data_IF_737652809408
#
_entry.id   IF_737652809408
#
_cell.length_a   1.000
_cell.length_b   1.000
_cell.length_c   1.000
_cell.angle_alpha   90.00
_cell.angle_beta   90.00
_cell.angle_gamma   90.00
#
_symmetry.space_group_name_H-M   'P 1'
#
loop_
_entity.id
_entity.type
_entity.pdbx_description
1 polymer ?
#
# COMPACT_ATOMS: atom_id res chain seq x y z
N UNK A 1 -5.71 -12.19 10.53
CA UNK A 1 -6.74 -11.91 11.87
C UNK A 1 -8.06 -11.16 11.07
N UNK A 2 -9.04 -11.56 10.90
CA UNK A 2 -9.88 -10.97 9.93
C UNK A 2 -10.89 -10.28 11.17
N UNK A 3 -11.31 -9.24 10.62
CA UNK A 3 -12.58 -8.08 11.42
C UNK A 3 -13.28 -7.93 9.80
N UNK A 4 -14.43 -7.45 10.30
CA UNK A 4 -15.78 -6.68 9.52
C UNK A 4 -16.47 -5.33 10.51
N UNK A 5 -16.92 -4.60 9.39
CA UNK A 5 -18.08 -3.27 9.54
C UNK A 5 -18.88 -3.59 8.94
N UNK A 6 -19.72 -2.79 9.27
CA UNK A 6 -20.95 -2.51 8.77
C UNK A 6 -20.93 -0.74 8.41
N UNK A 7 -20.14 -0.24 9.16
CA UNK A 7 -20.18 1.45 8.80
C UNK A 7 -18.31 1.77 9.09
N UNK A 8 -17.62 0.85 8.95
CA UNK A 8 -16.10 1.26 8.67
C UNK A 8 -15.62 1.58 10.00
N UNK A 9 -16.14 1.99 10.90
CA UNK A 9 -15.42 2.83 12.30
C UNK A 9 -15.95 1.52 13.32
N UNK A 10 -16.83 1.07 13.71
CA UNK A 10 -16.87 -0.17 14.81
C UNK A 10 -16.53 -1.25 14.01
N UNK A 11 -15.79 -2.08 14.47
CA UNK A 11 -15.54 -3.27 13.82
C UNK A 11 -15.26 -4.99 14.84
N UNK A 12 -16.12 -5.83 14.42
CA UNK A 12 -16.40 -7.12 15.32
C UNK A 12 -14.89 -7.90 14.41
N UNK A 13 -14.45 -8.54 15.61
CA UNK A 13 -13.20 -9.45 15.22
C UNK A 13 -13.89 -10.67 15.25
N UNK A 14 -13.04 -11.52 13.92
CA UNK A 14 -13.94 -12.63 13.60
C UNK A 14 -12.58 -13.84 14.02
N UNK A 15 -11.36 -13.35 14.34
CA UNK A 15 -10.06 -14.65 14.80
C UNK A 15 -9.12 -15.05 13.70
N UNK A 16 -8.37 -15.93 13.89
CA UNK A 16 -7.34 -15.77 12.94
C UNK A 16 -8.11 -16.25 11.92
N UNK A 17 -7.44 -16.24 10.49
CA UNK A 17 -7.88 -16.73 8.93
C UNK A 17 -6.60 -17.76 8.80
N UNK A 18 -5.65 -17.53 9.74
CA UNK A 18 -4.83 -18.84 8.86
C UNK A 18 -4.60 -20.01 10.30
N UNK A 19 -4.20 -21.24 9.48
CA UNK A 19 -4.62 -22.28 10.72
C UNK A 19 -3.03 -22.22 11.30
N UNK A 20 -2.90 -22.45 12.13
CA UNK A 20 -1.39 -22.88 13.16
C UNK A 20 -1.27 -23.77 12.47
N UNK A 21 -1.78 -25.21 11.88
CA UNK A 21 -0.72 -25.79 10.85
C UNK A 21 -0.50 -25.10 9.45
N UNK A 22 0.40 -25.21 8.95
CA UNK A 22 0.96 -24.77 8.08
C UNK A 22 0.45 -25.73 6.67
N UNK A 23 -0.28 -25.30 5.68
CA UNK A 23 -0.27 -26.08 4.33
C UNK A 23 0.78 -26.76 4.02
N UNK A 24 0.75 -28.21 3.66
CA UNK A 24 1.78 -29.02 3.73
C UNK A 24 2.97 -28.44 2.28
N UNK A 25 1.84 -28.60 1.49
CA UNK A 25 2.76 -27.73 0.47
C UNK A 25 3.86 -27.10 0.03
N UNK A 26 3.98 -26.10 1.42
CA UNK A 26 5.20 -25.22 1.29
C UNK A 26 6.18 -25.90 1.71
N UNK A 27 6.36 -27.11 2.57
CA UNK A 27 7.38 -27.53 2.78
C UNK A 27 8.00 -28.58 1.89
N UNK A 28 6.75 -28.95 0.93
CA UNK A 28 6.63 -29.89 -0.43
C UNK A 28 7.35 -29.30 -1.48
N UNK A 29 7.05 -27.88 -1.88
CA UNK A 29 7.03 -27.13 -2.81
C UNK A 29 8.62 -26.65 -2.63
N UNK A 30 8.90 -25.71 -0.92
CA UNK A 30 10.01 -26.01 -1.05
C UNK A 30 11.44 -27.05 -0.75
N UNK A 31 10.93 -27.81 -0.91
CA UNK A 31 11.94 -28.80 -0.88
C UNK A 31 11.97 -29.53 -2.04
N UNK A 32 10.72 -29.41 -3.06
CA UNK A 32 10.85 -29.71 -4.22
C UNK A 32 12.19 -29.46 -5.23
N UNK A 33 12.38 -27.86 -4.93
CA UNK A 33 13.01 -26.85 -5.37
C UNK A 33 14.08 -26.71 -5.09
N UNK A 34 14.71 -27.10 -3.23
CA UNK A 34 15.98 -27.89 -2.64
C UNK A 34 16.36 -29.12 -3.51
N UNK A 35 15.28 -30.27 -3.64
CA UNK A 35 16.26 -31.15 -4.61
C UNK A 35 16.91 -30.73 -6.06
N UNK A 36 15.93 -30.06 -7.16
CA UNK A 36 16.27 -29.47 -8.07
C UNK A 36 18.05 -28.55 -8.08
N UNK A 37 18.34 -28.04 -6.80
CA UNK A 37 19.91 -27.34 -6.77
C UNK A 37 20.39 -28.41 -5.83
N UNK A 38 20.41 -29.59 -6.24
CA UNK A 38 21.17 -30.48 -5.31
C UNK A 38 20.98 -30.02 -3.99
N UNK A 39 20.41 -29.96 -3.01
CA UNK A 39 20.55 -29.47 -1.81
C UNK A 39 19.84 -30.54 -0.84
N UNK A 40 20.09 -30.33 0.02
CA UNK A 40 19.28 -31.68 1.15
C UNK A 40 18.18 -30.80 1.61
N UNK A 41 16.95 -31.86 1.71
CA UNK A 41 15.61 -31.25 2.70
C UNK A 41 15.94 -30.86 3.51
N UNK A 42 14.53 -29.80 4.24
CA UNK A 42 14.87 -29.17 5.35
C UNK A 42 12.88 -30.07 6.25
N UNK A 43 13.36 -29.96 7.36
CA UNK A 43 11.88 -30.33 7.98
C UNK A 43 11.09 -30.03 8.38
N UNK A 44 11.42 -28.88 8.84
CA UNK A 44 10.75 -27.64 9.56
C UNK A 44 11.44 -26.40 9.17
N UNK A 45 10.59 -25.71 7.88
CA UNK A 45 10.85 -24.55 7.78
C UNK A 45 10.26 -23.31 8.24
N UNK A 46 10.84 -22.50 8.70
CA UNK A 46 10.56 -20.80 9.78
C UNK A 46 10.08 -20.31 8.47
N UNK A 47 8.67 -19.90 8.57
CA UNK A 47 8.18 -19.14 7.76
C UNK A 47 6.78 -18.25 8.46
N UNK A 48 6.45 -17.17 7.97
CA UNK A 48 5.07 -16.26 8.03
C UNK A 48 4.14 -15.64 7.13
N UNK A 49 2.91 -15.66 7.53
CA UNK A 49 1.93 -15.46 6.39
C UNK A 49 2.08 -13.68 6.53
N UNK A 50 2.28 -13.17 5.62
CA UNK A 50 2.24 -11.63 5.01
C UNK A 50 1.23 -11.20 4.23
N UNK A 51 0.79 -10.02 4.24
CA UNK A 51 0.21 -9.35 2.84
C UNK A 51 -1.03 -9.68 2.64
N UNK A 52 -2.14 -10.32 2.98
CA UNK A 52 -3.10 -11.18 2.52
C UNK A 52 -4.08 -10.16 1.61
N UNK A 53 -4.46 -10.52 0.50
CA UNK A 53 -5.72 -9.89 -0.28
C UNK A 53 -6.83 -10.32 -0.71
N UNK A 54 -8.27 -9.98 -0.21
CA UNK A 54 -9.06 -10.91 -0.61
C UNK A 54 -9.83 -10.23 -1.45
N UNK A 55 -10.77 -10.81 -2.88
CA UNK A 55 -11.52 -10.23 -3.52
C UNK A 55 -12.75 -11.13 -3.56
N UNK A 56 -14.05 -10.53 -4.38
CA UNK A 56 -15.16 -11.65 -4.69
C UNK A 56 -14.53 -11.82 -6.46
N UNK A 57 -14.64 -12.71 -6.31
CA UNK A 57 -14.57 -13.35 -7.76
C UNK A 57 -15.55 -13.46 -8.99
N UNK A 58 -16.93 -14.26 -7.71
CA UNK A 58 -18.76 -14.44 -8.63
C UNK A 58 -19.23 -14.31 -7.55
N UNK A 59 -20.51 -14.37 -7.31
CA UNK A 59 -21.99 -14.78 -6.89
C UNK A 59 -21.22 -15.74 -6.22
N UNK A 60 -20.74 -16.30 -4.69
CA UNK A 60 -20.69 -17.15 -3.63
C UNK A 60 -18.96 -17.57 -3.79
N UNK A 61 -18.43 -16.44 -4.81
CA UNK A 61 -17.16 -16.98 -4.51
C UNK A 61 -16.01 -15.96 -4.53
N UNK A 62 -15.02 -15.96 -3.57
CA UNK A 62 -14.27 -14.82 -3.09
C UNK A 62 -12.80 -15.88 -2.81
N UNK A 63 -11.45 -15.19 -3.41
CA UNK A 63 -10.32 -15.22 -3.19
C UNK A 63 -9.46 -14.49 -2.57
N UNK A 64 -8.49 -15.37 -1.59
CA UNK A 64 -7.53 -15.12 -0.98
C UNK A 64 -6.31 -15.35 -1.03
N UNK A 65 -5.25 -14.01 -2.16
CA UNK A 65 -3.54 -14.74 -2.11
C UNK A 65 -3.37 -13.83 -0.91
N UNK A 66 -2.53 -14.52 -0.50
CA UNK A 66 -1.59 -14.25 0.59
C UNK A 66 0.14 -14.86 0.53
N UNK A 67 0.85 -14.16 1.24
CA UNK A 67 2.79 -14.20 0.80
C UNK A 67 2.63 -15.22 2.40
N UNK A 68 3.42 -16.04 1.76
CA UNK A 68 4.56 -17.31 2.89
C UNK A 68 5.97 -16.44 2.33
N UNK A 69 6.59 -15.56 3.73
CA UNK A 69 7.65 -15.61 3.69
C UNK A 69 8.30 -16.70 4.33
N UNK A 70 9.47 -17.16 3.75
CA UNK A 70 10.44 -18.34 4.10
C UNK A 70 11.33 -17.31 5.11
N UNK A 71 11.65 -17.29 6.11
CA UNK A 71 12.50 -16.85 7.78
C UNK A 71 14.00 -16.83 6.64
N UNK A 72 14.65 -15.60 7.01
CA UNK A 72 15.66 -14.98 6.45
C UNK A 72 16.51 -15.95 6.21
N UNK A 73 17.13 -17.40 6.41
CA UNK A 73 17.95 -18.10 6.07
C UNK A 73 17.70 -19.17 6.35
N UNK A 74 18.06 -20.46 5.50
CA UNK A 74 18.06 -22.26 5.51
C UNK A 74 19.05 -22.71 6.67
N UNK A 75 19.24 -22.93 7.81
CA UNK A 75 19.89 -23.77 8.62
C UNK A 75 20.94 -24.47 7.87
N UNK A 76 21.94 -24.31 7.39
CA UNK A 76 22.79 -25.52 7.18
C UNK A 76 23.77 -26.16 8.35
N UNK A 77 23.62 -25.81 9.50
CA UNK A 77 24.90 -26.37 10.22
C UNK A 77 26.10 -26.06 10.73
N UNK A 78 26.18 -24.99 9.98
CA UNK A 78 27.11 -24.23 9.68
C UNK A 78 27.20 -23.65 10.93
N UNK A 79 28.33 -23.16 11.52
CA UNK A 79 28.69 -21.67 12.51
C UNK A 79 28.04 -20.39 11.89
N UNK A 80 26.99 -19.81 12.67
CA UNK A 80 26.91 -18.76 12.25
C UNK A 80 27.91 -17.48 12.22
N UNK A 81 28.55 -16.58 11.51
CA UNK A 81 29.33 -15.63 11.05
C UNK A 81 28.96 -14.45 11.78
N UNK A 82 29.53 -13.35 11.96
CA UNK A 82 28.67 -12.23 12.69
C UNK A 82 28.19 -11.22 11.33
N UNK A 83 27.20 -11.01 11.24
CA UNK A 83 26.29 -10.86 10.14
C UNK A 83 26.25 -11.48 8.77
N UNK A 84 26.43 -12.84 8.67
CA UNK A 84 26.66 -13.96 7.90
C UNK A 84 25.36 -14.90 7.72
N UNK A 85 24.96 -15.06 9.26
CA UNK A 85 24.52 -16.04 9.03
C UNK A 85 24.74 -17.37 8.84
N UNK A 86 23.95 -18.58 9.27
CA UNK A 86 23.83 -19.82 8.90
C UNK A 86 22.81 -20.19 8.12
N UNK A 87 23.07 -19.70 6.88
CA UNK A 87 22.71 -20.08 5.42
C UNK A 87 23.52 -20.47 3.98
N UNK A 88 22.21 -21.75 3.30
CA UNK A 88 23.17 -21.71 2.04
C UNK A 88 23.22 -21.06 0.98
N UNK A 89 22.52 -19.96 1.02
CA UNK A 89 22.90 -18.69 0.02
C UNK A 89 21.96 -19.20 -1.23
N UNK A 90 21.10 -20.38 -1.08
CA UNK A 90 20.33 -20.97 -2.13
C UNK A 90 19.09 -19.61 -2.48
N UNK A 91 18.43 -20.18 -3.53
CA UNK A 91 17.41 -18.93 -4.03
C UNK A 91 15.88 -19.76 -3.03
N UNK A 92 16.01 -20.51 -2.67
CA UNK A 92 14.89 -20.95 -1.22
C UNK A 92 14.46 -20.61 -0.25
N UNK A 93 14.97 -19.67 0.02
CA UNK A 93 14.69 -18.84 1.32
C UNK A 93 14.15 -17.43 0.49
N UNK A 94 12.84 -17.74 -0.33
CA UNK A 94 12.11 -17.07 -1.12
C UNK A 94 10.69 -17.09 -0.36
N UNK A 95 9.82 -16.09 -0.97
CA UNK A 95 8.40 -16.24 -0.87
C UNK A 95 7.54 -17.08 -1.63
N UNK A 96 6.56 -17.53 -1.45
CA UNK A 96 5.54 -18.11 -2.13
C UNK A 96 4.43 -17.20 -1.70
N UNK A 97 4.01 -17.17 -3.16
CA UNK A 97 2.04 -16.91 -2.62
C UNK A 97 1.16 -17.90 -2.77
N UNK A 98 0.19 -18.26 -1.27
CA UNK A 98 -0.62 -19.14 -1.70
C UNK A 98 -2.19 -18.72 -2.12
N UNK A 99 -2.94 -19.72 -2.77
CA UNK A 99 -4.46 -18.99 -2.79
C UNK A 99 -5.13 -19.77 -2.10
N UNK A 100 -5.75 -18.62 -0.85
CA UNK A 100 -7.78 -19.87 -0.48
C UNK A 100 -8.86 -19.31 -1.33
N UNK A 101 -9.47 -20.03 -1.29
CA UNK A 101 -11.35 -19.70 -1.41
C UNK A 101 -12.18 -19.88 -0.32
N UNK A 102 -13.26 -18.94 -0.66
CA UNK A 102 -14.24 -19.29 0.04
C UNK A 102 -15.57 -18.56 -0.53
N UNK A 103 -16.75 -18.90 -0.07
CA UNK A 103 -18.24 -18.74 -0.39
C UNK A 103 -18.66 -17.91 0.65
N UNK A 104 -18.08 -18.02 1.64
CA UNK A 104 -18.91 -16.72 2.96
C UNK A 104 -17.34 -16.17 3.62
N UNK A 105 -16.99 -15.12 2.97
CA UNK A 105 -15.93 -14.44 3.85
C UNK A 105 -16.21 -14.00 5.40
N UNK A 106 -17.77 -13.94 5.69
CA UNK A 106 -18.11 -13.72 6.73
C UNK A 106 -18.02 -14.76 7.76
N UNK A 107 -18.17 -15.95 7.40
CA UNK A 107 -17.24 -16.64 8.19
C UNK A 107 -16.01 -17.00 8.68
N UNK A 108 -14.95 -16.26 8.22
CA UNK A 108 -13.63 -16.30 8.12
C UNK A 108 -12.91 -18.36 7.94
N UNK A 109 -13.64 -19.01 7.69
CA UNK A 109 -13.45 -20.15 6.68
C UNK A 109 -13.14 -20.08 5.57
N UNK A 110 -11.20 -20.73 5.29
CA UNK A 110 -11.33 -20.41 4.04
C UNK A 110 -10.53 -21.52 3.48
N UNK A 111 -10.97 -22.52 2.76
CA UNK A 111 -10.26 -23.57 1.89
C UNK A 111 -8.94 -23.20 0.78
N UNK A 112 -7.85 -23.71 1.70
CA UNK A 112 -6.66 -24.08 0.85
C UNK A 112 -6.92 -24.51 -0.77
N UNK A 113 -6.00 -23.28 -1.56
CA UNK A 113 -5.86 -24.31 -3.04
C UNK A 113 -4.62 -24.69 -3.27
N UNK A 114 -3.32 -24.01 -2.51
CA UNK A 114 -2.20 -24.26 -2.52
C UNK A 114 -1.41 -23.42 -3.60
N UNK A 115 -0.30 -23.55 -4.13
CA UNK A 115 0.80 -22.81 -4.39
C UNK A 115 0.31 -21.66 -5.59
N UNK A 116 1.19 -20.64 -5.55
CA UNK A 116 0.65 -19.85 -6.84
C UNK A 116 2.13 -19.54 -7.89
N UNK A 117 3.02 -18.74 -6.61
CA UNK A 117 3.98 -18.20 -7.55
C UNK A 117 4.90 -18.13 -6.66
N UNK A 118 6.12 -18.09 -6.76
CA UNK A 118 7.99 -17.85 -5.96
C UNK A 118 8.19 -16.69 -6.81
N UNK A 119 9.15 -16.27 -5.60
CA UNK A 119 9.79 -15.37 -5.52
C UNK A 119 10.99 -16.06 -7.19
N UNK A 120 11.45 -15.25 -7.84
CA UNK A 120 12.21 -15.60 -9.14
C UNK A 120 13.61 -14.96 -9.16
N UNK A 121 14.83 -15.14 -9.77
CA UNK A 121 15.86 -15.02 -9.73
C UNK A 121 16.56 -14.93 -11.58
N UNK A 122 17.40 -14.26 -11.95
CA UNK A 122 17.91 -14.30 -13.56
C UNK A 122 19.58 -14.69 -12.54
N UNK A 123 19.84 -15.22 -11.58
CA UNK A 123 21.14 -15.18 -11.01
C UNK A 123 21.40 -16.92 -11.67
N UNK A 124 21.00 -17.79 -11.61
CA UNK A 124 21.34 -18.84 -12.00
C UNK A 124 20.75 -19.92 -10.68
N UNK A 125 21.30 -21.00 -10.36
CA UNK A 125 20.83 -21.69 -9.44
C UNK A 125 21.93 -21.88 -8.24
N UNK A 126 22.44 -21.61 -8.36
CA UNK A 126 24.29 -21.48 -7.87
C UNK A 126 24.78 -19.98 -6.50
N UNK A 127 24.85 -19.50 -8.51
CA UNK A 127 25.60 -17.95 -8.24
C UNK A 127 24.26 -16.80 -7.74
N UNK A 128 24.12 -17.14 -6.79
CA UNK A 128 22.98 -16.41 -5.67
C UNK A 128 23.72 -15.09 -5.43
N UNK A 129 24.66 -14.74 -5.40
CA UNK A 129 25.44 -13.36 -4.59
C UNK A 129 25.23 -12.93 -3.64
N UNK A 130 24.57 -13.42 -2.30
CA UNK A 130 24.38 -13.14 -1.05
C UNK A 130 25.66 -13.09 -0.15
N UNK A 131 26.20 -12.51 0.12
CA UNK A 131 27.24 -12.22 0.86
C UNK A 131 26.81 -12.39 2.51
N UNK A 132 26.09 -11.71 2.43
CA UNK A 132 25.67 -12.03 4.29
C UNK A 132 23.93 -11.73 4.47
N UNK A 133 23.48 -12.47 5.22
CA UNK A 133 22.08 -12.29 5.99
C UNK A 133 21.62 -10.69 5.45
N UNK A 134 22.41 -9.41 5.49
CA UNK A 134 21.74 -8.32 5.35
C UNK A 134 22.22 -7.88 3.96
N UNK A 135 22.70 -8.77 2.82
CA UNK A 135 22.61 -8.68 1.96
C UNK A 135 21.25 -8.63 0.69
N UNK A 136 20.75 -7.86 0.61
CA UNK A 136 19.08 -7.63 -0.28
C UNK A 136 19.50 -7.61 -1.71
N UNK A 137 20.48 -7.27 -1.86
CA UNK A 137 21.02 -6.77 -3.59
C UNK A 137 21.05 -8.49 -4.13
N UNK A 138 20.94 -8.41 -5.47
CA UNK A 138 21.49 -9.69 -5.92
C UNK A 138 20.35 -10.75 -5.61
N UNK A 139 19.60 -10.73 -4.49
CA UNK A 139 18.57 -11.78 -4.26
C UNK A 139 17.75 -12.17 -5.48
N UNK A 140 16.65 -11.65 -5.86
CA UNK A 140 15.89 -12.08 -6.77
C UNK A 140 15.63 -11.14 -7.78
N UNK A 141 15.22 -11.27 -8.80
CA UNK A 141 14.54 -10.24 -9.80
C UNK A 141 12.91 -9.78 -9.82
N UNK A 142 12.03 -10.76 -9.29
CA UNK A 142 10.88 -10.49 -8.37
C UNK A 142 10.26 -11.13 -7.50
N UNK A 143 10.06 -10.78 -6.23
CA UNK A 143 9.68 -11.28 -4.45
C UNK A 143 8.02 -11.30 -4.70
N UNK A 144 8.07 -12.46 -4.41
CA UNK A 144 6.51 -12.85 -4.25
C UNK A 144 5.74 -12.81 -2.87
N UNK A 145 6.01 -11.64 -3.24
CA UNK A 145 5.35 -10.89 -1.73
C UNK A 145 4.12 -9.58 -1.93
N UNK A 146 3.24 -9.60 -1.47
CA UNK A 146 2.24 -8.01 -1.41
C UNK A 146 1.63 -8.09 -2.48
N UNK A 147 0.46 -9.66 -2.65
CA UNK A 147 -0.15 -9.45 -3.69
C UNK A 147 -1.51 -9.05 -3.62
N UNK A 148 -1.79 -8.18 -4.53
CA UNK A 148 -3.09 -7.61 -5.10
C UNK A 148 -4.11 -8.60 -6.21
N UNK A 149 -5.31 -8.44 -6.10
CA UNK A 149 -5.78 -9.17 -7.29
C UNK A 149 -6.90 -8.34 -7.58
N UNK A 150 -7.27 -8.28 -9.15
CA UNK A 150 -7.85 -7.70 -9.66
C UNK A 150 -8.60 -8.39 -11.02
N UNK A 151 -10.00 -8.22 -11.34
CA UNK A 151 -10.55 -8.60 -12.49
C UNK A 151 -10.71 -7.48 -13.80
N UNK A 152 -10.48 -7.33 -14.71
CA UNK A 152 -10.54 -6.52 -15.53
C UNK A 152 -11.95 -5.99 -15.83
N UNK A 153 -12.22 -5.45 -17.10
CA UNK A 153 -13.55 -5.15 -17.23
C UNK A 153 -13.55 -6.05 -18.43
N UNK A 154 -12.86 -6.78 -19.11
CA UNK A 154 -12.54 -7.64 -20.11
C UNK A 154 -12.80 -9.14 -19.47
N UNK A 155 -12.62 -9.35 -18.05
CA UNK A 155 -13.04 -10.51 -17.06
C UNK A 155 -11.69 -11.40 -17.31
N UNK A 156 -10.83 -11.06 -17.95
CA UNK A 156 -9.29 -11.18 -17.14
C UNK A 156 -8.91 -11.02 -16.10
N UNK A 157 -8.34 -12.01 -15.19
CA UNK A 157 -7.99 -12.08 -14.01
C UNK A 157 -6.44 -11.86 -13.50
N UNK A 158 -5.85 -11.31 -12.93
CA UNK A 158 -4.42 -10.14 -13.11
C UNK A 158 -4.55 -10.41 -11.35
N UNK A 159 -2.85 -10.96 -11.10
CA UNK A 159 -2.10 -11.31 -9.70
C UNK A 159 -1.21 -9.56 -10.08
N UNK A 160 -1.14 -9.04 -9.01
CA UNK A 160 -0.13 -7.54 -9.20
C UNK A 160 0.56 -8.14 -7.75
N UNK A 161 1.89 -8.33 -8.17
CA UNK A 161 2.50 -8.51 -6.60
C UNK A 161 4.20 -7.95 -6.86
N UNK A 162 5.19 -7.66 -5.60
CA UNK A 162 6.14 -7.25 -5.77
C UNK A 162 6.49 -6.82 -4.73
N UNK A 163 7.96 -6.57 -4.80
CA UNK A 163 8.28 -5.40 -2.78
C UNK A 163 9.75 -5.70 -3.13
N UNK A 164 10.03 -4.42 -3.07
CA UNK A 164 11.52 -4.08 -3.61
C UNK A 164 12.41 -4.75 -4.13
N UNK A 165 13.71 -4.62 -4.59
CA UNK A 165 14.16 -4.97 -5.55
C UNK A 165 14.25 -4.63 -7.44
N UNK A 166 13.85 -5.62 -7.94
CA UNK A 166 13.66 -5.35 -9.16
C UNK A 166 12.30 -4.79 -9.83
N UNK A 167 10.74 -4.25 -8.26
CA UNK A 167 9.55 -4.06 -8.35
C UNK A 167 8.91 -5.35 -8.48
N UNK A 168 7.58 -4.36 -9.31
CA UNK A 168 6.16 -4.78 -9.10
C UNK A 168 5.68 -5.66 -10.57
N UNK A 169 5.31 -6.35 -10.44
CA UNK A 169 5.06 -7.63 -12.06
C UNK A 169 3.84 -7.69 -12.02
N UNK A 170 3.03 -7.54 -12.66
CA UNK A 170 1.64 -7.83 -13.41
C UNK A 170 1.95 -9.40 -14.15
N UNK A 171 0.49 -10.25 -13.38
CA UNK A 171 0.66 -11.98 -13.50
C UNK A 171 -0.67 -12.51 -14.21
N UNK A 172 -1.03 -12.57 -15.25
CA UNK A 172 -2.08 -12.85 -15.83
C UNK A 172 -2.85 -14.40 -15.05
N UNK A 173 -3.90 -14.84 -14.81
CA UNK A 173 -4.22 -15.78 -13.82
C UNK A 173 -5.51 -16.32 -14.34
N UNK A 174 -5.56 -17.79 -14.19
CA UNK A 174 -6.48 -18.54 -14.58
C UNK A 174 -7.79 -18.29 -14.28
N UNK A 175 -8.98 -17.76 -15.12
CA UNK A 175 -10.27 -17.20 -14.31
C UNK A 175 -11.15 -18.22 -13.22
N UNK A 176 -11.05 -19.60 -13.72
CA UNK A 176 -11.17 -20.82 -12.97
C UNK A 176 -11.00 -21.11 -11.54
N UNK A 177 -9.34 -21.58 -11.50
CA UNK A 177 -8.52 -21.89 -10.36
C UNK A 177 -7.85 -20.70 -9.77
N UNK A 178 -7.40 -19.55 -10.23
CA UNK A 178 -6.69 -18.40 -9.38
C UNK A 178 -5.19 -18.60 -9.87
N UNK A 179 -4.88 -19.40 -10.52
CA UNK A 179 -3.32 -20.14 -11.09
C UNK A 179 -2.75 -19.45 -12.28
N UNK A 180 -1.46 -19.24 -12.57
CA UNK A 180 -0.83 -18.49 -13.52
C UNK A 180 -1.53 -19.16 -14.81
N UNK A 181 -1.76 -18.41 -15.70
CA UNK A 181 -2.60 -18.56 -17.28
C UNK A 181 -1.45 -19.06 -17.95
N UNK A 182 0.06 -19.21 -17.26
CA UNK A 182 1.16 -19.89 -18.50
C UNK A 182 1.59 -20.55 -17.25
N UNK A 183 2.22 -21.64 -17.71
CA UNK A 183 3.24 -22.69 -17.00
C UNK A 183 4.60 -21.74 -16.44
N UNK A 184 4.97 -21.73 -14.87
CA UNK A 184 5.71 -21.21 -14.09
C UNK A 184 7.34 -21.76 -14.76
N UNK A 185 8.19 -20.90 -15.73
CA UNK A 185 9.84 -21.99 -15.80
C UNK A 185 10.51 -21.94 -14.78
N UNK A 186 11.73 -21.84 -14.79
CA UNK A 186 12.34 -22.34 -13.84
C UNK A 186 13.06 -20.73 -12.83
N UNK A 187 12.68 -20.85 -11.76
CA UNK A 187 12.12 -19.35 -10.55
C UNK A 187 13.88 -19.16 -10.72
N UNK A 188 14.96 -19.45 -10.77
CA UNK A 188 16.23 -18.95 -11.00
C UNK A 188 16.77 -18.68 -12.40
N UNK A 189 16.34 -18.94 -13.24
CA UNK A 189 16.33 -18.31 -14.47
C UNK A 189 15.26 -17.27 -15.53
N UNK A 190 15.02 -16.50 -15.02
CA UNK A 190 14.26 -15.67 -15.01
C UNK A 190 14.50 -14.19 -16.30
N UNK A 191 14.66 -14.25 -17.10
CA UNK A 191 15.21 -12.82 -17.76
C UNK A 191 14.52 -12.24 -18.62
N UNK A 192 14.54 -11.26 -18.85
CA UNK A 192 14.16 -9.94 -19.87
C UNK A 192 12.75 -9.29 -18.81
N UNK A 193 12.19 -8.47 -19.38
CA UNK A 193 11.18 -7.68 -18.61
C UNK A 193 9.98 -7.83 -18.66
N UNK A 194 9.17 -9.17 -19.06
CA UNK A 194 8.17 -10.07 -19.69
C UNK A 194 8.86 -11.10 -19.47
N UNK A 195 8.54 -11.81 -18.02
CA UNK A 195 9.40 -13.25 -17.54
C UNK A 195 7.85 -14.01 -17.83
N UNK A 196 7.44 -14.67 -19.19
CA UNK A 196 6.45 -15.66 -18.89
C UNK A 196 6.51 -16.50 -17.86
N UNK A 197 5.30 -16.23 -17.07
CA UNK A 197 4.78 -17.23 -15.99
C UNK A 197 5.03 -16.74 -14.57
N UNK A 198 6.18 -15.95 -14.84
CA UNK A 198 6.31 -14.90 -13.64
C UNK A 198 5.39 -13.51 -13.86
N UNK A 199 5.06 -13.77 -14.89
CA UNK A 199 4.60 -11.80 -14.93
C UNK A 199 5.96 -10.30 -15.61
N UNK A 200 5.15 -9.82 -16.41
CA UNK A 200 6.07 -8.58 -16.70
C UNK A 200 5.57 -7.62 -15.57
N UNK A 201 7.24 -6.75 -15.10
CA UNK A 201 7.37 -5.79 -14.59
C UNK A 201 6.80 -4.36 -15.42
N UNK A 202 6.02 -3.44 -13.93
CA UNK A 202 5.22 -2.54 -14.67
C UNK A 202 5.38 -1.22 -13.56
N UNK A 203 6.23 -1.56 -12.60
CA UNK A 203 6.86 -0.39 -11.78
C UNK A 203 7.74 -1.01 -11.65
N UNK A 204 8.80 -0.05 -10.97
CA UNK A 204 10.23 0.01 -9.99
C UNK A 204 10.66 1.55 -10.10
N UNK A 205 11.30 1.73 -8.75
CA UNK A 205 11.46 2.55 -8.10
C UNK A 205 12.75 2.59 -8.54
N UNK A 206 13.35 4.22 -9.36
CA UNK A 206 14.90 4.05 -9.74
C UNK A 206 15.50 2.76 -10.55
N UNK A 207 16.96 2.92 -10.53
CA UNK A 207 18.13 1.92 -10.64
C UNK A 207 18.27 1.02 -9.69
N UNK A 208 18.05 1.39 -8.04
CA UNK A 208 18.61 0.63 -7.65
C UNK A 208 17.57 -0.57 -6.59
N UNK A 209 18.57 -1.87 -6.47
CA UNK A 209 17.20 -2.92 -6.04
C UNK A 209 16.81 -2.72 -4.46
N UNK A 210 17.69 -1.34 -4.05
CA UNK A 210 17.82 -0.81 -2.55
C UNK A 210 16.54 -0.12 -2.44
N UNK A 211 16.30 0.23 -3.26
CA UNK A 211 14.85 1.39 -3.47
C UNK A 211 13.33 0.81 -2.91
N UNK A 212 12.98 0.69 -1.86
CA UNK A 212 11.81 0.37 -1.41
C UNK A 212 10.48 0.96 -2.05
N UNK A 213 9.99 -0.32 -2.59
CA UNK A 213 8.75 -0.07 -3.58
C UNK A 213 7.84 -1.00 -3.63
N UNK A 214 7.05 -1.09 -2.80
CA UNK A 214 5.96 -2.47 -2.50
C UNK A 214 4.20 -1.94 -1.83
N UNK A 215 4.06 -3.54 -1.80
CA UNK A 215 2.34 -3.16 -1.21
C UNK A 215 1.39 -2.52 -2.58
N UNK A 216 1.62 -3.09 -3.86
CA UNK A 216 0.80 -2.58 -4.70
C UNK A 216 -0.43 -2.85 -4.46
N UNK A 217 -1.41 -2.01 -4.95
CA UNK A 217 -2.87 -2.06 -4.91
C UNK A 217 -3.23 -1.57 -6.02
N UNK A 218 -4.01 -2.23 -7.04
CA UNK A 218 -4.80 -2.12 -8.17
C UNK A 218 -6.48 -1.71 -7.98
N UNK A 219 -6.64 -0.76 -8.89
CA UNK A 219 -8.51 -0.05 -8.79
C UNK A 219 -8.51 0.07 -10.31
N UNK A 220 -9.61 -0.66 -10.83
CA UNK A 220 -10.17 0.41 -12.33
C UNK A 220 -10.92 1.57 -11.80
N UNK A 221 -11.09 2.83 -12.11
CA UNK A 221 -11.83 3.53 -12.58
C UNK A 221 -12.09 4.50 -14.08
N UNK A 222 -13.39 4.83 -14.51
CA UNK A 222 -13.51 5.86 -15.55
C UNK A 222 -12.06 5.65 -16.92
N UNK A 223 -11.77 3.94 -16.91
CA UNK A 223 -10.95 4.01 -18.11
C UNK A 223 -9.66 3.52 -18.19
N UNK A 224 -9.58 3.88 -16.37
CA UNK A 224 -7.71 3.86 -15.77
C UNK A 224 -7.65 2.80 -14.81
N UNK A 225 -6.57 1.99 -15.02
CA UNK A 225 -6.06 1.02 -14.20
C UNK A 225 -5.49 1.99 -13.03
N UNK A 226 -5.39 2.36 -11.37
CA UNK A 226 -5.14 2.71 -10.69
C UNK A 226 -3.68 2.05 -9.73
N UNK A 227 -2.69 1.92 -9.91
CA UNK A 227 -1.22 1.12 -9.21
C UNK A 227 -1.11 2.46 -8.08
N UNK A 228 -1.23 1.79 -6.88
CA UNK A 228 -1.07 2.46 -5.53
C UNK A 228 0.12 1.46 -5.07
N UNK A 229 1.09 2.25 -4.56
CA UNK A 229 2.44 2.06 -4.26
C UNK A 229 3.24 2.19 -2.75
N UNK A 230 3.45 2.02 -2.16
CA UNK A 230 4.31 1.68 -0.40
C UNK A 230 5.59 2.20 -1.08
N UNK A 231 6.00 3.39 -0.33
CA UNK A 231 7.57 4.01 -1.12
C UNK A 231 8.01 4.28 0.53
N UNK A 232 9.75 3.80 1.25
CA UNK A 232 9.70 3.66 2.08
C UNK A 232 10.26 2.81 3.24
N UNK A 233 10.60 2.85 4.24
CA UNK A 233 10.46 2.21 5.33
C UNK A 233 9.52 1.81 5.69
N UNK A 234 8.86 0.62 6.54
CA UNK A 234 7.34 0.63 6.86
C UNK A 234 7.29 1.55 8.45
N UNK A 235 8.43 1.76 9.19
CA UNK A 235 8.04 1.82 10.25
C UNK A 235 8.43 3.21 10.59
N UNK A 236 8.84 3.96 9.63
CA UNK A 236 8.51 5.72 9.88
C UNK A 236 8.19 6.52 8.39
N UNK A 237 8.98 6.42 7.44
CA UNK A 237 9.19 6.41 6.03
C UNK A 237 7.78 6.29 4.99
N UNK A 238 7.54 5.35 5.14
CA UNK A 238 5.95 5.08 4.37
C UNK A 238 5.74 5.82 3.98
N UNK A 239 5.09 5.61 2.68
CA UNK A 239 4.34 6.99 2.26
C UNK A 239 3.56 6.27 1.08
N UNK A 240 1.96 6.62 0.40
CA UNK A 240 1.50 5.95 -0.54
C UNK A 240 2.00 7.02 -1.90
N UNK A 241 1.96 6.14 -2.46
CA UNK A 241 2.38 7.31 -4.32
C UNK A 241 1.08 6.08 -5.51
N UNK A 242 0.77 7.30 -6.57
CA UNK A 242 -0.23 6.40 -7.29
C UNK A 242 0.68 7.08 -8.82
N UNK A 243 -0.16 6.06 -9.41
CA UNK A 243 -0.01 5.88 -11.14
C UNK A 243 -0.96 5.30 -11.72
N UNK A 244 -1.34 5.72 -12.95
CA UNK A 244 -2.21 5.24 -13.95
C UNK A 244 -1.79 4.49 -15.01
N UNK A 245 -2.56 3.99 -15.85
CA UNK A 245 -2.20 3.32 -17.07
C UNK A 245 -3.87 3.02 -17.83
N UNK A 246 -4.16 2.71 -19.00
CA UNK A 246 -5.08 2.13 -19.68
C UNK A 246 -5.08 0.67 -19.77
N UNK A 247 -4.15 0.06 -19.39
CA UNK A 247 -3.97 -1.58 -19.32
C UNK A 247 -3.20 -1.91 -18.03
N UNK A 248 -3.85 -2.96 -18.01
CA UNK A 248 -3.34 -3.39 -16.32
C UNK A 248 -2.10 -3.91 -16.66
N UNK A 249 -1.37 -4.20 -17.53
CA UNK A 249 0.15 -4.47 -17.87
C UNK A 249 1.30 -3.02 -18.18
N UNK A 250 0.13 -2.20 -18.01
CA UNK A 250 1.27 -0.87 -18.55
C UNK A 250 1.21 -0.17 -19.46
N UNK A 251 2.00 0.74 -20.16
CA UNK A 251 2.59 1.28 -19.00
C UNK A 251 2.19 2.26 -17.92
N UNK A 252 2.30 2.28 -17.14
CA UNK A 252 1.79 3.55 -16.33
C UNK A 252 2.48 4.65 -15.82
N UNK A 253 1.66 5.78 -15.77
CA UNK A 253 2.25 6.92 -15.85
C UNK A 253 2.13 8.20 -14.85
N UNK A 254 2.85 8.42 -13.66
CA UNK A 254 2.11 9.13 -13.15
C UNK A 254 1.66 10.76 -13.27
N UNK A 255 0.87 11.69 -12.00
CA UNK A 255 0.53 12.96 -12.86
C UNK A 255 0.71 13.59 -13.75
N UNK A 256 2.64 13.83 -13.60
CA UNK A 256 3.14 14.52 -14.81
C UNK A 256 3.42 13.82 -15.54
N UNK A 257 2.90 12.51 -16.25
CA UNK A 257 3.23 11.89 -17.24
C UNK A 257 4.91 10.94 -17.27
N UNK A 258 4.97 10.89 -15.72
CA UNK A 258 6.70 10.50 -16.15
C UNK A 258 6.29 9.06 -15.72
N UNK A 259 7.27 8.22 -16.27
CA UNK A 259 7.35 6.61 -16.15
C UNK A 259 7.15 6.00 -14.64
N UNK A 260 6.12 5.11 -14.19
CA UNK A 260 6.51 3.81 -12.78
C UNK A 260 7.64 3.30 -13.58
N UNK A 261 8.20 3.04 -14.40
CA UNK A 261 9.78 2.27 -14.78
C UNK A 261 11.00 3.54 -14.63
N UNK A 262 11.73 2.96 -13.55
CA UNK A 262 12.56 3.25 -13.06
C UNK A 262 12.56 4.84 -12.45
N UNK A 263 11.45 5.32 -11.48
CA UNK A 263 11.33 6.66 -11.02
C UNK A 263 11.32 6.53 -9.95
N UNK A 264 12.11 7.39 -9.22
CA UNK A 264 12.49 7.09 -7.82
C UNK A 264 11.43 8.04 -7.19
N UNK A 265 11.06 8.96 -7.93
CA UNK A 265 9.79 9.69 -7.19
C UNK A 265 8.68 9.93 -8.16
N UNK A 266 7.45 9.50 -8.05
CA UNK A 266 6.02 9.03 -8.42
C UNK A 266 5.10 10.47 -7.75
N UNK A 267 4.64 11.19 -8.52
CA UNK A 267 3.18 11.77 -8.17
C UNK A 267 1.70 11.60 -8.35
N UNK A 268 1.11 12.09 -7.60
CA UNK A 268 1.15 12.27 -6.24
C UNK A 268 1.75 11.36 -5.02
N UNK A 269 1.64 12.22 -3.77
CA UNK A 269 2.03 11.91 -3.10
C UNK A 269 0.81 11.46 -2.06
N UNK A 270 -0.14 10.43 -1.53
CA UNK A 270 -1.27 10.68 -1.26
C UNK A 270 -1.11 10.62 0.50
N UNK A 271 -0.61 9.85 0.61
CA UNK A 271 -0.18 9.90 2.56
C UNK A 271 1.37 9.79 2.96
N UNK A 272 1.76 10.49 3.84
CA UNK A 272 2.99 10.70 4.90
C UNK A 272 3.40 10.37 6.06
N UNK A 273 4.10 10.98 6.19
CA UNK A 273 4.69 11.10 7.84
C UNK A 273 3.66 12.41 8.19
N UNK A 274 2.87 12.72 8.85
CA UNK A 274 2.61 14.01 9.59
C UNK A 274 2.03 14.12 11.07
N UNK A 275 2.03 15.23 11.24
CA UNK A 275 0.57 15.68 12.69
C UNK A 275 0.45 17.14 12.42
N UNK A 276 -0.80 17.11 13.28
CA UNK A 276 -1.58 18.41 13.50
C UNK A 276 -0.92 18.49 14.79
N UNK A 277 -0.84 19.72 14.30
CA UNK A 277 -0.11 20.94 16.36
C UNK A 277 -0.46 20.12 17.45
N UNK A 278 -1.32 19.99 17.90
CA UNK A 278 -1.90 19.24 19.51
C UNK A 278 -1.65 17.78 19.63
N UNK A 279 -0.97 17.14 18.33
CA UNK A 279 -0.81 15.37 18.38
C UNK A 279 0.81 15.51 17.78
N UNK A 280 0.25 13.57 18.68
CA UNK A 280 1.38 12.94 18.01
C UNK A 280 1.40 12.66 16.65
N UNK A 281 0.63 12.56 15.96
CA UNK A 281 0.29 12.19 14.57
C UNK A 281 0.87 11.20 14.29
N UNK A 282 0.91 10.53 13.06
CA UNK A 282 1.26 9.57 12.83
C UNK A 282 2.13 9.18 11.65
N UNK A 283 2.92 8.02 11.45
CA UNK A 283 3.98 7.75 11.05
C UNK A 283 3.59 6.29 10.30
N UNK A 284 4.51 5.95 9.15
CA UNK A 284 4.45 4.34 8.53
C UNK A 284 3.02 4.03 7.87
N UNK A 285 2.32 5.30 6.98
CA UNK A 285 0.94 5.06 6.42
C UNK A 285 0.99 4.80 5.38
N UNK A 286 1.04 3.72 4.72
CA UNK A 286 0.93 2.81 3.15
C UNK A 286 0.86 2.03 3.63
N UNK A 287 0.82 0.89 2.53
CA UNK A 287 0.79 -0.37 2.32
C UNK A 287 -0.85 -0.71 2.00
N UNK A 288 -1.45 -0.04 1.61
CA UNK A 288 -3.06 0.26 1.31
C UNK A 288 -3.64 -0.64 0.88
N UNK A 289 -5.24 -0.51 0.96
CA UNK A 289 -6.03 -1.61 -0.01
C UNK A 289 -6.74 -0.19 -0.29
N UNK A 290 -7.72 -0.11 -1.38
CA UNK A 290 -8.66 0.83 -1.97
C UNK A 290 -9.81 0.15 -2.53
N UNK A 291 -10.93 0.86 -1.83
CA UNK A 291 -12.18 -0.06 -2.31
C UNK A 291 -13.28 1.27 -2.52
N UNK A 292 -14.56 0.83 -3.25
CA UNK A 292 -15.63 1.77 -2.86
C UNK A 292 -17.08 0.51 -2.18
N UNK A 293 -17.69 1.52 -1.96
CA UNK A 293 -18.99 0.95 -1.22
C UNK A 293 -20.35 0.87 -1.53
N UNK A 294 -20.03 1.22 -2.88
CA UNK A 294 -21.11 1.07 -4.24
C UNK A 294 -21.93 1.79 -4.29
N UNK A 295 -21.96 2.60 -3.43
CA UNK A 295 -22.79 3.96 -3.51
C UNK A 295 -22.09 5.77 -3.55
N UNK A 296 -20.55 5.19 -4.63
CA UNK A 296 -19.68 6.35 -4.88
C UNK A 296 -18.96 6.28 -4.00
N UNK A 297 -18.89 6.11 -2.78
CA UNK A 297 -17.30 6.71 -1.97
C UNK A 297 -16.98 5.93 -1.96
N UNK A 298 -15.57 6.17 -1.51
CA UNK A 298 -14.42 5.69 -1.63
C UNK A 298 -13.35 5.50 -0.51
N UNK A 299 -12.43 4.81 -0.55
CA UNK A 299 -12.20 4.48 0.83
C UNK A 299 -10.49 4.02 0.57
N UNK A 300 -9.58 4.77 1.30
CA UNK A 300 -8.55 4.24 1.88
C UNK A 300 -7.93 3.37 3.03
N UNK A 301 -7.81 2.42 2.97
CA UNK A 301 -7.38 1.96 4.25
C UNK A 301 -5.63 1.84 4.38
N UNK A 302 -4.88 1.50 5.23
CA UNK A 302 -3.75 1.27 5.58
C UNK A 302 -3.57 1.05 7.20
N UNK A 303 -2.26 0.53 7.23
CA UNK A 303 -1.44 0.43 8.77
C UNK A 303 -1.05 1.75 8.73
N UNK A 304 -1.52 2.61 10.28
CA UNK A 304 -0.34 3.62 10.46
C UNK A 304 0.22 3.36 12.10
N UNK A 305 1.63 3.89 12.23
CA UNK A 305 1.94 3.60 13.79
C UNK A 305 2.38 5.11 14.55
N UNK A 306 1.97 5.12 15.47
CA UNK A 306 3.10 6.33 16.74
C UNK A 306 4.46 6.63 15.89
N UNK A 307 4.47 7.83 16.53
CA UNK A 307 6.31 8.28 16.55
C UNK A 307 6.48 7.22 17.51
N UNK A 308 7.96 7.15 17.93
CA UNK A 308 8.68 6.81 18.70
C UNK A 308 8.05 7.39 19.92
N UNK A 309 8.56 6.79 21.24
CA UNK A 309 8.47 7.73 22.56
C UNK A 309 7.31 8.22 22.77
N UNK A 310 6.12 8.01 22.21
CA UNK A 310 4.94 8.30 22.44
C UNK A 310 4.31 8.09 23.71
N UNK A 311 4.06 9.29 24.72
CA UNK A 311 3.59 8.99 26.17
C UNK A 311 4.46 8.43 26.89
N UNK A 312 6.26 8.30 26.69
CA UNK A 312 6.91 8.18 27.44
C UNK A 312 7.35 6.00 26.79
N UNK A 313 7.08 5.67 25.90
CA UNK A 313 6.71 4.40 25.39
C UNK A 313 8.05 4.44 24.37
N UNK A 314 8.76 3.68 24.47
CA UNK A 314 9.92 3.55 23.44
C UNK A 314 9.46 2.72 21.95
N UNK A 315 8.89 1.75 22.49
CA UNK A 315 8.16 0.75 21.92
C UNK A 315 6.91 1.11 21.40
N UNK A 316 6.66 2.32 21.04
CA UNK A 316 5.20 3.05 20.79
C UNK A 316 4.95 2.84 19.24
N UNK A 317 6.09 2.89 18.37
CA UNK A 317 6.73 2.65 16.67
C UNK A 317 6.04 1.27 16.67
N UNK A 318 5.99 0.49 17.46
CA UNK A 318 5.91 -1.38 17.16
C UNK A 318 4.54 -1.36 16.86
N UNK A 319 3.45 -0.88 17.75
CA UNK A 319 1.99 -1.16 17.60
C UNK A 319 1.77 -0.21 15.95
N UNK A 320 1.26 -1.38 14.97
CA UNK A 320 0.43 -1.18 13.82
C UNK A 320 -0.85 -1.00 14.39
N UNK A 321 -1.55 -0.16 13.32
CA UNK A 321 -3.32 0.12 13.82
C UNK A 321 -3.47 0.26 12.28
N UNK A 322 -4.61 -0.50 12.33
CA UNK A 322 -5.77 -0.17 10.82
C UNK A 322 -6.82 1.66 11.00
N UNK A 323 -6.00 1.85 9.78
CA UNK A 323 -6.36 3.19 9.47
C UNK A 323 -7.75 3.05 8.49
N UNK A 324 -8.70 3.67 8.21
CA UNK A 324 -9.70 3.58 6.87
C UNK A 324 -9.46 5.42 6.66
N UNK A 325 -9.46 5.79 5.68
CA UNK A 325 -9.92 7.41 5.42
C UNK A 325 -10.64 7.51 4.39
N UNK A 326 -11.73 8.42 3.88
CA UNK A 326 -11.82 8.82 2.68
C UNK A 326 -11.35 9.37 1.47
N UNK A 327 -11.62 8.91 0.16
CA UNK A 327 -10.69 9.33 -0.85
C UNK A 327 -12.11 10.83 -1.78
N UNK A 328 -11.56 11.40 -2.54
CA UNK A 328 -12.11 12.34 -3.18
C UNK A 328 -11.48 12.25 -4.69
N UNK A 329 -11.79 12.50 -5.41
CA UNK A 329 -11.32 12.26 -6.80
C UNK A 329 -11.08 13.93 -7.21
N UNK A 330 -10.41 14.19 -7.89
CA UNK A 330 -10.11 15.32 -8.39
C UNK A 330 -10.67 15.70 -9.90
N UNK A 331 -11.17 16.93 -10.12
CA UNK A 331 -11.31 17.25 -11.71
C UNK A 331 -11.10 16.27 -12.54
N UNK A 332 -9.49 15.87 -12.72
CA UNK A 332 -8.41 15.28 -13.44
C UNK A 332 -8.65 13.86 -13.66
N UNK A 333 -9.57 13.20 -12.31
CA UNK A 333 -9.61 11.63 -11.94
C UNK A 333 -8.64 11.39 -10.75
N UNK A 334 -7.62 12.51 -9.90
CA UNK A 334 -6.74 11.62 -10.04
C UNK A 334 -7.25 11.30 -8.02
N UNK A 335 -6.89 10.79 -7.04
CA UNK A 335 -7.55 10.54 -6.03
C UNK A 335 -6.63 11.45 -4.98
N UNK A 336 -7.71 11.80 -3.82
CA UNK A 336 -7.11 12.73 -2.76
C UNK A 336 -7.60 11.97 -1.73
N UNK A 337 -6.78 11.05 -0.41
CA UNK A 337 -6.98 10.78 0.18
C UNK A 337 -7.12 11.85 1.77
N UNK A 338 -7.57 11.88 2.56
CA UNK A 338 -8.50 12.64 3.43
C UNK A 338 -7.77 12.57 4.31
N UNK A 339 -7.09 13.64 5.38
CA UNK A 339 -6.32 13.72 6.04
C UNK A 339 -6.57 12.86 7.72
N UNK A 340 -7.99 13.33 8.03
CA UNK A 340 -8.76 12.68 9.38
C UNK A 340 -8.81 10.64 8.75
N UNK A 341 -8.91 10.36 10.24
CA UNK A 341 -9.26 9.23 9.41
C UNK A 341 -11.02 8.98 10.22
N UNK A 342 -11.79 7.98 8.89
CA UNK A 342 -13.29 8.36 8.81
C UNK A 342 -13.73 7.67 9.97
N UNK A 343 -14.83 8.81 10.10
CA UNK A 343 -16.24 8.85 11.33
C UNK A 343 -16.94 8.69 10.99
N UNK A 344 -17.63 8.38 9.62
CA UNK A 344 -19.02 8.04 8.95
C UNK A 344 -19.57 9.39 9.33
N UNK A 345 -18.97 10.82 9.22
CA UNK A 345 -19.85 12.00 9.92
C UNK A 345 -20.45 12.19 8.05
N UNK A 346 -22.00 12.57 8.61
CA UNK A 346 -23.14 12.78 7.63
C UNK A 346 -22.61 14.13 6.62
N UNK A 347 -22.57 13.90 5.23
CA UNK A 347 -21.96 15.11 4.89
C UNK A 347 -22.93 16.11 4.30
N UNK A 348 -23.39 16.97 4.91
CA UNK A 348 -24.78 18.33 4.85
C UNK A 348 -23.47 19.09 4.07
N UNK A 349 -24.10 19.85 3.17
CA UNK A 349 -23.10 20.59 2.26
C UNK A 349 -22.55 21.64 3.67
N UNK A 350 -21.45 21.73 2.73
CA UNK A 350 -20.77 23.43 3.96
C UNK A 350 -21.28 24.57 3.21
N UNK A 351 -21.32 25.24 3.80
CA UNK A 351 -21.25 26.80 3.71
C UNK A 351 -20.18 27.54 3.77
N UNK A 352 -19.82 28.55 3.00
CA UNK A 352 -19.13 29.55 2.76
C UNK A 352 -18.82 30.03 4.04
N UNK A 353 -19.59 30.70 5.14
CA UNK A 353 -19.30 30.81 6.14
C UNK A 353 -18.65 29.86 7.63
N UNK A 354 -18.28 28.96 7.08
CA UNK A 354 -17.59 27.62 7.55
C UNK A 354 -16.80 27.75 7.78
N UNK A 355 -16.32 28.11 6.61
CA UNK A 355 -15.03 28.43 6.45
C UNK A 355 -14.03 28.88 6.07
N UNK A 356 -14.45 30.16 6.75
CA UNK A 356 -13.69 31.62 7.23
C UNK A 356 -13.03 31.02 8.81
N UNK A 357 -11.90 31.31 9.35
CA UNK A 357 -11.24 31.22 10.50
C UNK A 357 -9.78 30.50 10.28
N UNK A 358 -8.92 29.84 11.07
CA UNK A 358 -8.41 29.49 11.56
C UNK A 358 -8.62 27.72 11.28
N UNK A 359 -7.07 27.26 10.65
CA UNK A 359 -7.10 25.90 9.69
C UNK A 359 -5.68 25.22 10.10
N UNK A 360 -5.49 24.27 10.42
CA UNK A 360 -4.10 23.41 10.75
C UNK A 360 -4.13 22.73 8.89
N UNK A 361 -3.16 23.35 8.47
CA UNK A 361 -2.26 23.44 7.14
C UNK A 361 -0.83 22.81 6.76
N UNK A 362 -0.82 21.70 6.07
CA UNK A 362 0.23 21.42 5.56
C UNK A 362 0.79 20.57 4.67
N UNK A 363 1.31 20.27 4.16
CA UNK A 363 2.63 20.21 3.14
C UNK A 363 2.85 18.93 2.63
N UNK A 364 2.37 17.43 2.69
CA UNK A 364 3.02 16.51 2.41
C UNK A 364 4.00 16.17 1.22
N UNK A 365 5.76 15.77 1.52
CA UNK A 365 6.81 16.41 0.40
C UNK A 365 7.45 15.02 0.57
N UNK A 366 8.31 15.17 -0.46
CA UNK A 366 9.10 13.55 -0.21
C UNK A 366 10.48 13.64 1.38
N UNK A 367 11.03 14.49 1.40
CA UNK A 367 11.42 14.50 2.82
C UNK A 367 10.94 13.77 3.64
N UNK A 368 12.25 12.32 3.69
CA UNK A 368 11.65 11.18 4.14
C UNK A 368 12.16 11.07 5.78
N UNK A 369 11.56 10.70 6.66
CA UNK A 369 12.05 10.10 8.16
C UNK A 369 11.72 11.15 9.39
N UNK A 370 11.31 12.52 8.96
CA UNK A 370 10.56 13.61 9.39
C UNK A 370 8.57 13.53 9.09
N UNK A 371 8.38 13.87 10.53
CA UNK A 371 6.70 13.88 10.21
C UNK A 371 6.80 15.39 10.11
N UNK A 372 5.30 15.80 9.18
CA UNK A 372 5.95 17.07 8.71
C UNK A 372 4.25 17.71 9.66
N UNK A 373 4.32 18.68 10.60
CA UNK A 373 4.10 19.26 11.12
C UNK A 373 3.15 20.50 10.21
N UNK A 374 1.66 21.10 10.92
CA UNK A 374 0.99 21.58 10.46
C UNK A 374 1.17 22.88 11.01
N UNK A 375 0.93 24.15 10.11
CA UNK A 375 0.95 25.65 10.16
C UNK A 375 -0.38 26.24 10.04
N UNK A 376 -0.58 27.11 11.22
CA UNK A 376 -2.09 27.81 11.30
C UNK A 376 -2.26 28.97 10.19
N UNK A 377 -3.36 28.57 8.82
CA UNK A 377 -3.61 28.95 8.03
C UNK A 377 -4.73 30.07 8.55
N UNK A 378 -5.15 31.41 8.08
CA UNK A 378 -6.41 32.14 8.43
C UNK A 378 -7.18 32.17 7.36
N UNK A 379 -8.32 32.10 7.02
CA UNK A 379 -9.18 32.27 6.19
C UNK A 379 -10.14 33.32 6.38
N UNK A 380 -10.17 34.67 5.75
CA UNK A 380 -10.66 35.74 5.91
C UNK A 380 -11.70 35.79 5.13
N UNK A 381 -13.00 35.98 5.55
CA UNK A 381 -14.32 35.49 4.99
C UNK A 381 -14.46 37.29 4.12
N UNK A 382 -14.46 38.39 4.57
CA UNK A 382 -14.87 39.83 4.21
C UNK A 382 -14.11 39.87 3.25
N UNK A 383 -12.64 39.53 3.40
CA UNK A 383 -11.84 40.14 2.26
C UNK A 383 -11.48 38.87 1.09
N UNK A 384 -12.20 37.94 1.03
CA UNK A 384 -11.37 36.21 0.94
C UNK A 384 -10.10 36.11 0.43
N UNK A 385 -9.52 36.50 1.59
CA UNK A 385 -7.76 36.43 1.76
C UNK A 385 -7.52 35.60 2.52
N UNK A 386 -6.02 34.59 2.16
CA UNK A 386 -5.29 33.78 3.37
C UNK A 386 -4.84 34.98 4.07
N UNK A 387 -4.65 35.24 5.74
CA UNK A 387 -4.18 36.49 6.22
C UNK A 387 -2.91 35.58 7.14
N UNK A 388 -2.46 34.07 7.17
CA UNK A 388 -1.57 33.61 8.08
C UNK A 388 -1.09 32.53 7.31
N UNK A 389 0.25 31.92 7.41
CA UNK A 389 0.92 30.65 7.28
C UNK A 389 1.30 31.11 5.80
N UNK A 390 1.76 30.00 4.92
CA UNK A 390 2.38 30.00 3.80
C UNK A 390 1.93 30.56 2.47
N UNK A 391 0.56 30.35 2.73
CA UNK A 391 -0.16 31.29 1.98
C UNK A 391 -0.99 32.42 1.87
N UNK A 392 -0.20 33.13 2.69
CA UNK A 392 -0.34 34.74 3.25
C UNK A 392 -0.51 35.64 1.90
N UNK A 393 -1.23 36.36 2.04
CA UNK A 393 -1.85 37.28 0.92
C UNK A 393 -2.79 36.28 -0.28
N UNK A 394 -2.81 35.08 -0.62
CA UNK A 394 -3.87 34.04 -1.26
C UNK A 394 -4.98 34.48 -1.63
N UNK A 395 -5.64 34.88 -2.62
CA UNK A 395 -7.34 35.27 -2.04
C UNK A 395 -7.62 33.73 -2.66
N UNK A 396 -9.12 33.25 -2.30
CA UNK A 396 -9.84 32.13 -2.61
C UNK A 396 -11.30 32.23 -3.00
N UNK A 397 -12.03 31.45 -3.31
CA UNK A 397 -13.27 31.70 -3.81
C UNK A 397 -13.80 30.42 -3.36
N UNK A 398 -15.01 29.79 -2.79
CA UNK A 398 -15.71 28.83 -2.23
C UNK A 398 -17.19 28.29 -3.89
N UNK A 399 -16.62 27.32 -4.45
CA UNK A 399 -17.94 26.83 -4.93
C UNK A 399 -19.02 25.69 -4.00
N UNK A 400 -19.54 25.85 -3.86
CA UNK A 400 -20.64 25.03 -2.91
C UNK A 400 -21.26 23.96 -4.05
N UNK A 401 -21.32 24.02 -4.91
CA UNK A 401 -21.87 22.96 -5.92
C UNK A 401 -20.75 21.45 -5.85
N UNK A 402 -19.28 21.81 -5.89
CA UNK A 402 -18.36 21.04 -6.25
C UNK A 402 -17.60 20.97 -4.61
N UNK A 403 -18.15 21.38 -3.79
CA UNK A 403 -17.49 21.80 -2.36
C UNK A 403 -15.14 21.57 -2.40
N UNK A 404 -15.57 22.49 -2.68
CA UNK A 404 -14.23 23.30 -3.27
C UNK A 404 -13.67 24.43 -2.69
N UNK A 405 -12.76 24.62 -2.37
CA UNK A 405 -12.09 25.84 -2.34
C UNK A 405 -10.66 26.53 -3.73
N UNK A 406 -11.10 27.46 -4.53
CA UNK A 406 -9.94 27.89 -5.38
C UNK A 406 -8.67 28.87 -4.68
N UNK A 407 -7.95 28.61 -5.08
CA UNK A 407 -6.69 29.72 -4.45
C UNK A 407 -5.75 30.38 -5.29
N UNK A 408 -5.50 31.42 -5.05
CA UNK A 408 -4.51 32.07 -5.94
C UNK A 408 -3.23 31.54 -5.79
N UNK A 409 -3.19 30.37 -5.07
CA UNK A 409 -1.54 29.91 -4.86
C UNK A 409 -1.34 28.64 -5.50
N UNK A 410 -2.97 28.41 -6.88
CA UNK A 410 -2.60 27.43 -7.82
C UNK A 410 -3.39 26.02 -7.52
N UNK A 411 -3.85 26.02 -6.74
CA UNK A 411 -4.41 25.14 -6.05
C UNK A 411 -5.79 24.85 -5.35
N UNK A 412 -6.63 23.88 -6.02
CA UNK A 412 -8.10 23.65 -5.66
C UNK A 412 -8.38 22.35 -4.46
N UNK A 413 -8.70 22.72 -3.30
CA UNK A 413 -8.98 22.52 -2.02
C UNK A 413 -10.24 21.72 -1.94
N UNK A 414 -10.52 20.25 -2.04
CA UNK A 414 -11.77 19.81 -1.85
C UNK A 414 -11.74 19.53 -0.46
N UNK A 415 -13.20 19.62 0.21
CA UNK A 415 -13.48 19.76 1.32
C UNK A 415 -14.57 18.48 1.42
N UNK A 416 -14.49 18.11 3.20
CA UNK A 416 -15.17 16.83 3.42
C UNK A 416 -15.39 17.41 4.65
N UNK A 417 -16.54 16.67 5.29
CA UNK A 417 -16.83 16.36 6.93
C UNK A 417 -16.24 15.40 7.69
N UNK A 418 -16.09 15.82 8.50
CA UNK A 418 -14.88 14.69 9.00
C UNK A 418 -14.88 14.66 11.12
N UNK A 419 -14.95 13.13 11.56
CA UNK A 419 -14.25 14.12 13.12
C UNK A 419 -12.68 14.19 13.11
N UNK A 420 -12.82 15.35 13.99
CA UNK A 420 -11.78 16.03 14.40
C UNK A 420 -11.35 14.71 15.79
N UNK A 421 -10.02 13.79 15.40
CA UNK A 421 -9.73 12.71 15.87
C UNK A 421 -8.76 12.81 17.08
N UNK A 422 -8.07 14.10 16.76
CA UNK A 422 -6.96 14.64 17.90
C UNK A 422 -7.51 16.15 19.21
N UNK A 423 -9.04 16.23 18.95
CA UNK A 423 -9.68 16.48 19.89
C UNK A 423 -10.49 16.29 20.81
N UNK A 424 -10.33 17.02 22.25
CA UNK A 424 -10.82 16.58 23.22
C UNK A 424 -11.82 16.96 24.05
N UNK A 425 -13.24 17.13 23.92
CA UNK A 425 -13.86 15.80 23.38
C UNK A 425 -13.96 15.52 21.78
N UNK A 426 -13.78 14.80 21.49
CA UNK A 426 -14.05 14.62 19.86
C UNK A 426 -14.95 15.40 19.33
N UNK A 427 -15.14 16.20 18.28
CA UNK A 427 -16.13 16.56 17.50
C UNK A 427 -15.69 16.52 16.05
N UNK A 428 -16.95 17.17 15.35
CA UNK A 428 -17.22 17.29 14.21
C UNK A 428 -16.27 18.18 13.40
N UNK A 429 -15.19 18.33 12.21
CA UNK A 429 -14.70 19.25 11.73
C UNK A 429 -14.73 19.53 10.51
N UNK A 430 -14.36 20.29 9.70
CA UNK A 430 -13.66 20.05 8.25
C UNK A 430 -12.07 19.93 7.68
N UNK A 431 -12.66 18.78 6.89
CA UNK A 431 -11.19 18.39 6.32
C UNK A 431 -11.07 18.91 5.07
N UNK A 432 -10.04 19.37 4.39
CA UNK A 432 -9.71 18.96 3.21
C UNK A 432 -8.22 18.03 2.31
N UNK A 433 -8.30 17.82 1.55
CA UNK A 433 -7.65 17.45 0.33
C UNK A 433 -6.92 18.16 -0.83
N UNK A 434 -5.80 18.32 -1.11
CA UNK A 434 -5.43 18.77 -2.50
C UNK A 434 -4.13 18.30 -3.35
N UNK A 435 -4.30 18.52 -4.43
CA UNK A 435 -2.63 18.70 -5.52
C UNK A 435 -2.47 19.74 -5.64
N UNK A 436 -0.98 20.21 -5.84
CA UNK A 436 -0.39 21.25 -6.49
C UNK A 436 0.98 21.49 -6.68
N UNK A 437 1.59 21.78 -7.58
CA UNK A 437 3.05 22.22 -7.29
C UNK A 437 3.93 20.67 -6.73
N UNK A 438 3.91 19.96 -7.11
CA UNK A 438 4.52 19.31 -6.72
C UNK A 438 4.28 18.57 -5.30
N UNK A 439 3.20 19.09 -4.58
CA UNK A 439 2.88 18.50 -3.22
C UNK A 439 1.57 17.90 -2.74
N UNK A 440 1.27 17.49 -2.32
CA UNK A 440 -0.23 17.30 -1.77
C UNK A 440 -0.27 18.04 -0.38
N UNK A 441 -1.69 18.91 -0.13
CA UNK A 441 -1.68 19.55 1.05
C UNK A 441 -3.19 18.82 1.39
N UNK A 442 -2.94 19.03 3.00
CA UNK A 442 -4.06 18.72 3.93
C UNK A 442 -4.12 19.74 4.56
N UNK A 443 -5.64 19.72 5.17
CA UNK A 443 -5.82 20.68 6.25
C UNK A 443 -7.24 20.20 6.95
N UNK A 444 -7.11 20.99 8.30
CA UNK A 444 -7.99 20.45 9.28
C UNK A 444 -8.89 21.82 9.86
N UNK A 445 -10.16 22.30 10.22
CA UNK A 445 -10.34 23.70 10.55
C UNK A 445 -10.15 23.62 11.82
N UNK A 446 -9.65 24.52 12.45
CA UNK A 446 -9.95 25.11 14.19
C UNK A 446 -11.21 25.36 14.46
N UNK A 447 -11.44 24.84 15.68
CA UNK A 447 -12.98 25.03 16.25
C UNK A 447 -12.64 26.22 17.55
#
# INVERSE_FOLDING_TARGET
HARRSKDLVNWEYLGATMSETPPTWIKEKLNAYRQEMGLEPIDNPSYGYWAPVARKVSNGKYRMYYSIVITNYIQTGKPEIENNGNFDGSWTERAFIGLMETSDPASNIWEDKGFVVCSASDKGKTDYGRSSINDWEGYFKINAIDPTYIITENGEHWLIYGSWHSGIAALQVNPEDGKPLNALGNPWDITGEDNSGYGKIIATRGTSRWQASEGPEVIYRDGYYYLFLAYGSLSVEYNTRVCRSRNIDGPYVDIHGNSAMGNAQLYPILTAPYRFDNSYGWVGISHCGIFDDGAGNWFYTSQGRFPVNVGGNEYSNAIMMGHVRSIRWDANGWPLVMPERYGAVPQAPITENEIAGDWEHLALTTSTGTQRTSETMTYDLGTHKITSGSWKNATWTFDAATQTITTSAGVVLYLQREVDWEASPRTHTIVYAAQGNQKTYWGKKLQ
#
